data_IF_220624906407
#
_entry.id   IF_220624906407
#
_cell.length_a   1.000
_cell.length_b   1.000
_cell.length_c   1.000
_cell.angle_alpha   90.00
_cell.angle_beta   90.00
_cell.angle_gamma   90.00
#
_symmetry.space_group_name_H-M   'P 1'
#
loop_
_entity.id
_entity.type
_entity.pdbx_description
1 polymer ?
#
# COMPACT_ATOMS: atom_id res chain seq x y z
N UNK A 1 -18.24 -31.96 33.84
CA UNK A 1 -17.83 -30.16 33.00
C UNK A 1 -16.58 -29.04 33.28
N UNK A 2 -15.59 -29.83 34.06
CA UNK A 2 -14.42 -29.32 34.12
C UNK A 2 -13.13 -28.83 32.88
N UNK A 3 -13.62 -30.13 32.57
CA UNK A 3 -13.13 -30.10 30.60
C UNK A 3 -13.47 -29.45 29.58
N UNK A 4 -14.66 -28.87 29.61
CA UNK A 4 -15.58 -28.29 28.71
C UNK A 4 -14.60 -26.58 29.06
N UNK A 5 -14.42 -26.52 29.92
CA UNK A 5 -14.19 -24.81 29.94
C UNK A 5 -12.75 -24.45 29.51
N UNK A 6 -11.73 -25.60 29.41
CA UNK A 6 -10.73 -25.45 28.82
C UNK A 6 -10.62 -25.25 27.74
N UNK A 7 -11.56 -26.36 26.83
CA UNK A 7 -11.36 -25.84 25.78
C UNK A 7 -12.06 -24.59 24.85
N UNK A 8 -12.52 -23.85 25.89
CA UNK A 8 -13.34 -22.29 25.50
C UNK A 8 -12.01 -21.22 25.67
N UNK A 9 -10.77 -21.73 26.81
CA UNK A 9 -9.78 -20.31 27.36
C UNK A 9 -8.73 -20.87 26.06
N UNK A 10 -8.57 -21.90 25.18
CA UNK A 10 -7.55 -22.29 24.59
C UNK A 10 -8.42 -21.09 22.68
N UNK A 11 -9.75 -21.54 22.51
CA UNK A 11 -10.23 -20.70 21.34
C UNK A 11 -10.28 -19.13 21.71
N UNK A 12 -9.97 -18.99 22.51
CA UNK A 12 -10.14 -17.28 23.08
C UNK A 12 -8.62 -16.88 22.55
N UNK A 13 -7.72 -17.46 22.49
CA UNK A 13 -6.33 -16.52 21.90
C UNK A 13 -5.99 -16.50 20.61
N UNK A 14 -6.90 -17.45 19.41
CA UNK A 14 -6.83 -17.51 18.72
C UNK A 14 -7.11 -16.16 17.96
N UNK A 15 -7.89 -14.87 18.51
CA UNK A 15 -8.57 -13.53 18.01
C UNK A 15 -7.66 -12.69 17.89
N UNK A 16 -6.22 -12.98 18.28
CA UNK A 16 -5.26 -11.82 18.85
C UNK A 16 -4.38 -11.74 17.49
N UNK A 17 -4.62 -10.97 16.39
CA UNK A 17 -3.93 -10.88 15.04
C UNK A 17 -4.90 -9.85 14.10
N UNK A 18 -5.46 -9.26 14.56
CA UNK A 18 -5.96 -8.13 13.81
C UNK A 18 -4.95 -7.52 13.48
N UNK A 19 -4.68 -6.84 11.88
CA UNK A 19 -3.51 -6.25 11.64
C UNK A 19 -3.42 -4.79 11.85
N UNK A 20 -3.06 -4.18 13.11
CA UNK A 20 -2.96 -2.98 13.41
C UNK A 20 -1.93 -1.95 13.34
N UNK A 21 -1.78 -1.85 12.27
CA UNK A 21 -1.04 -1.09 10.65
C UNK A 21 -1.72 0.12 11.15
N UNK A 22 -0.78 1.04 12.23
CA UNK A 22 -1.51 2.35 12.26
C UNK A 22 -1.26 3.07 11.04
N UNK A 23 -2.55 3.33 10.29
CA UNK A 23 -2.24 4.54 9.01
C UNK A 23 -2.32 6.25 9.41
N UNK A 24 -2.24 6.74 8.50
CA UNK A 24 -2.00 8.60 9.07
C UNK A 24 -3.33 8.76 9.56
N UNK A 25 -4.00 10.09 10.22
CA UNK A 25 -5.09 10.39 10.40
C UNK A 25 -5.90 10.71 9.84
N UNK A 26 -5.88 11.32 8.53
CA UNK A 26 -6.67 11.60 7.52
C UNK A 26 -6.26 11.84 6.54
N UNK A 27 -7.19 11.67 5.23
CA UNK A 27 -6.56 11.57 4.18
C UNK A 27 -7.78 12.29 3.07
N UNK A 28 -6.98 13.28 2.46
CA UNK A 28 -7.95 14.04 1.40
C UNK A 28 -7.88 13.44 0.41
N UNK A 29 -8.78 12.80 -0.73
CA UNK A 29 -9.00 11.90 -1.49
C UNK A 29 -8.80 12.53 -3.08
N UNK A 30 -9.23 13.41 -3.12
CA UNK A 30 -8.80 14.90 -3.96
C UNK A 30 -7.40 15.46 -4.47
N UNK A 31 -6.81 15.73 -3.38
CA UNK A 31 -5.74 15.89 -3.55
C UNK A 31 -4.87 13.96 -3.57
N UNK A 32 -5.08 13.43 -3.13
CA UNK A 32 -4.27 11.64 -3.18
C UNK A 32 -4.47 11.53 -4.79
N UNK A 33 -5.21 11.50 -5.60
CA UNK A 33 -5.73 11.07 -6.98
C UNK A 33 -4.54 11.53 -7.83
N UNK A 34 -4.43 11.06 -9.19
CA UNK A 34 -3.61 11.10 -9.94
C UNK A 34 -2.44 10.31 -9.90
N UNK A 35 -1.40 10.71 -10.85
CA UNK A 35 -0.07 9.58 -10.95
C UNK A 35 0.82 9.84 -9.69
N UNK A 36 1.24 8.90 -9.32
CA UNK A 36 2.36 8.65 -8.53
C UNK A 36 3.24 7.35 -8.92
N UNK A 37 4.81 7.77 -8.64
CA UNK A 37 5.91 6.86 -9.53
C UNK A 37 6.36 6.21 -8.13
N UNK A 38 6.38 4.93 -8.44
CA UNK A 38 6.67 3.75 -7.22
C UNK A 38 8.49 4.43 -6.96
N UNK A 39 8.73 5.01 -5.71
CA UNK A 39 9.99 5.01 -6.10
C UNK A 39 11.16 4.18 -5.42
N UNK A 40 10.45 3.23 -4.44
CA UNK A 40 10.95 1.78 -3.70
C UNK A 40 9.76 1.64 -3.41
N UNK A 41 10.27 -0.03 -2.82
CA UNK A 41 9.29 -0.81 -2.72
C UNK A 41 10.07 -2.10 -1.96
N UNK A 42 9.15 -2.91 -1.15
CA UNK A 42 9.48 -3.94 -0.63
C UNK A 42 9.08 -5.20 -1.31
N UNK A 43 10.01 -5.97 -2.27
CA UNK A 43 10.20 -6.70 -3.36
C UNK A 43 9.17 -7.60 -3.28
N UNK A 44 8.43 -7.69 -4.52
CA UNK A 44 7.07 -8.58 -4.50
C UNK A 44 6.85 -9.37 -5.70
N UNK A 45 6.12 -10.98 -6.08
CA UNK A 45 6.61 -11.15 -7.27
C UNK A 45 6.07 -10.40 -8.59
N UNK A 46 4.96 -9.63 -8.73
CA UNK A 46 4.69 -9.23 -9.48
C UNK A 46 5.64 -7.62 -9.85
N UNK A 47 6.49 -6.77 -8.93
CA UNK A 47 6.81 -5.60 -9.06
C UNK A 47 8.19 -5.65 -9.04
N UNK A 48 8.81 -7.34 -9.09
CA UNK A 48 10.24 -7.47 -8.80
C UNK A 48 10.64 -7.60 -9.92
N UNK A 49 12.15 -6.39 -10.09
CA UNK A 49 12.59 -6.26 -11.32
C UNK A 49 12.05 -5.14 -12.31
N UNK A 50 11.06 -4.92 -12.30
CA UNK A 50 10.09 -3.55 -13.27
C UNK A 50 10.92 -2.17 -12.55
N UNK A 51 10.84 -1.31 -13.54
CA UNK A 51 10.99 0.13 -13.86
C UNK A 51 10.36 0.52 -14.22
N UNK A 52 10.67 2.07 -14.56
CA UNK A 52 8.99 2.87 -14.87
C UNK A 52 7.66 2.89 -14.08
N UNK A 53 7.85 2.49 -12.85
CA UNK A 53 6.70 1.82 -11.99
C UNK A 53 5.75 2.80 -11.58
N UNK A 54 4.63 2.80 -11.70
CA UNK A 54 3.54 4.03 -11.51
C UNK A 54 2.12 4.16 -11.35
N UNK A 55 1.34 4.47 -10.07
CA UNK A 55 0.36 4.36 -10.19
C UNK A 55 -0.31 5.34 -10.40
N UNK A 56 -1.81 5.22 -11.33
CA UNK A 56 -2.69 6.61 -11.70
C UNK A 56 -3.79 6.32 -10.94
N UNK A 57 -4.45 7.50 -9.75
CA UNK A 57 -5.58 7.13 -8.63
C UNK A 57 -6.74 8.21 -9.53
N UNK A 58 -7.65 7.32 -9.68
CA UNK A 58 -9.13 8.53 -10.18
C UNK A 58 -10.20 7.78 -8.93
N UNK A 59 -11.03 9.49 -8.73
CA UNK A 59 -12.01 9.16 -7.79
C UNK A 59 -13.20 8.68 -8.99
N UNK A 60 -14.16 8.12 -8.20
CA UNK A 60 -15.30 7.82 -8.77
C UNK A 60 -16.32 8.17 -8.06
N UNK A 61 -17.58 8.99 -8.85
CA UNK A 61 -18.69 9.47 -8.98
C UNK A 61 -19.39 8.06 -7.40
N UNK A 62 -19.27 6.68 -7.54
CA UNK A 62 -19.61 6.06 -6.26
C UNK A 62 -18.59 5.80 -5.08
N UNK A 63 -17.71 6.73 -5.22
CA UNK A 63 -16.79 6.64 -4.15
C UNK A 63 -15.48 5.29 -4.46
N UNK A 64 -15.65 4.83 -5.31
CA UNK A 64 -14.65 4.15 -5.36
C UNK A 64 -13.62 4.52 -6.32
N UNK A 65 -12.64 3.95 -6.19
CA UNK A 65 -11.08 4.54 -6.94
C UNK A 65 -10.63 3.53 -7.74
N UNK A 66 -10.25 4.16 -8.98
CA UNK A 66 -10.06 3.23 -10.15
C UNK A 66 -8.50 2.92 -10.19
N UNK A 67 -7.44 2.27 -10.13
CA UNK A 67 -6.01 2.13 -9.71
C UNK A 67 -5.48 1.77 -11.49
N UNK A 68 -4.72 2.60 -12.21
CA UNK A 68 -4.00 1.63 -13.19
C UNK A 68 -2.55 1.38 -12.76
N UNK A 69 -2.20 0.57 -12.84
CA UNK A 69 -0.47 0.70 -12.05
C UNK A 69 -0.33 -0.06 -14.02
N UNK A 70 1.36 0.76 -13.97
CA UNK A 70 2.10 0.78 -15.59
C UNK A 70 3.85 0.78 -15.07
N UNK A 71 4.08 0.09 -15.70
CA UNK A 71 5.93 -0.36 -15.43
C UNK A 71 5.69 -1.11 -16.52
N UNK A 72 7.62 -1.19 -16.85
CA UNK A 72 8.14 -1.79 -18.00
C UNK A 72 9.03 -3.02 -16.85
N UNK A 73 8.53 -4.40 -17.66
CA UNK A 73 9.16 -5.50 -17.19
C UNK A 73 9.55 -6.62 -18.49
N UNK A 74 10.88 -6.77 -17.84
CA UNK A 74 11.73 -7.64 -18.69
C UNK A 74 11.83 -6.97 -20.26
N UNK A 75 12.00 -5.74 -20.72
CA UNK A 75 11.54 -5.04 -21.74
C UNK A 75 10.22 -5.03 -22.44
N UNK A 76 9.18 -4.95 -21.34
CA UNK A 76 7.67 -5.39 -22.17
C UNK A 76 6.76 -3.84 -21.30
N UNK A 77 6.09 -3.17 -21.64
CA UNK A 77 5.26 -2.48 -20.97
C UNK A 77 3.87 -3.58 -20.47
N UNK A 78 4.03 -2.94 -18.65
CA UNK A 78 2.68 -3.80 -18.40
C UNK A 78 1.74 -3.05 -17.55
N UNK A 79 0.40 -3.39 -17.72
CA UNK A 79 -0.16 -2.36 -17.11
C UNK A 79 -1.12 -3.68 -16.23
N UNK A 80 -1.57 -3.42 -14.91
CA UNK A 80 -2.70 -3.56 -14.55
C UNK A 80 -3.70 -2.66 -13.47
N UNK A 81 -4.95 -3.20 -14.24
CA UNK A 81 -6.62 -2.63 -13.31
C UNK A 81 -7.17 -2.98 -11.96
N UNK A 82 -7.14 -1.75 -11.29
CA UNK A 82 -7.99 -2.58 -9.68
C UNK A 82 -8.83 -1.24 -9.51
N UNK A 83 -9.43 -2.07 -8.28
CA UNK A 83 -10.67 -0.85 -8.06
C UNK A 83 -10.29 -0.89 -6.61
N UNK A 84 -9.88 0.07 -6.06
CA UNK A 84 -10.32 0.44 -4.83
C UNK A 84 -11.22 0.85 -4.05
N UNK A 85 -11.62 0.03 -2.99
CA UNK A 85 -12.36 0.36 -2.30
C UNK A 85 -12.40 1.63 -0.69
N UNK A 86 -12.59 2.49 -0.38
CA UNK A 86 -12.23 2.95 0.67
C UNK A 86 -13.52 2.67 2.08
N UNK A 87 -12.54 1.57 3.47
CA UNK A 87 -13.28 0.63 4.37
C UNK A 87 -13.00 1.72 5.42
N UNK A 88 -12.36 2.43 5.73
CA UNK A 88 -12.15 3.71 6.93
C UNK A 88 -12.39 4.97 6.10
N UNK A 89 -14.05 5.23 6.56
CA UNK A 89 -14.84 6.45 5.66
C UNK A 89 -13.94 7.62 6.73
N UNK A 90 -13.84 7.52 7.57
CA UNK A 90 -13.15 8.59 8.78
C UNK A 90 -11.82 8.91 8.36
N UNK A 91 -10.47 8.07 8.34
CA UNK A 91 -9.82 8.63 7.78
C UNK A 91 -9.10 8.80 6.24
N UNK A 92 -10.10 8.10 5.32
CA UNK A 92 -10.05 7.63 4.43
C UNK A 92 -8.28 7.33 3.62
N UNK A 93 -7.77 6.70 5.07
CA UNK A 93 -6.52 5.90 4.89
C UNK A 93 -6.42 4.25 5.13
N UNK A 94 -7.47 3.62 4.80
CA UNK A 94 -7.77 2.52 4.77
C UNK A 94 -8.68 1.81 3.72
N UNK A 95 -8.00 1.03 3.00
CA UNK A 95 -9.18 0.54 1.42
C UNK A 95 -8.78 -0.73 1.33
N UNK A 96 -9.26 -1.72 0.32
CA UNK A 96 -9.87 -2.80 -0.19
C UNK A 96 -9.36 -2.61 -1.92
N UNK A 97 -8.43 -3.11 -2.10
CA UNK A 97 -7.88 -3.24 -3.72
C UNK A 97 -8.23 -4.91 -4.02
N UNK A 98 -9.19 -4.49 -4.97
CA UNK A 98 -9.71 -5.57 -6.28
C UNK A 98 -8.33 -5.65 -7.62
N UNK A 99 -8.20 -6.79 -7.59
CA UNK A 99 -7.73 -6.32 -9.26
C UNK A 99 -8.52 -6.88 -10.08
N UNK A 100 -8.69 -6.40 -11.32
CA UNK A 100 -10.08 -6.15 -12.58
C UNK A 100 -9.52 -6.77 -14.15
N UNK A 101 -7.72 -6.42 -13.94
CA UNK A 101 -7.15 -6.46 -15.28
C UNK A 101 -6.27 -6.71 -15.03
N UNK A 102 -5.50 -8.43 -15.08
CA UNK A 102 -6.22 -9.16 -14.89
C UNK A 102 -7.38 -9.45 -13.83
N UNK A 103 -9.17 -10.10 -14.09
CA UNK A 103 -9.82 -9.91 -13.02
C UNK A 103 -9.25 -11.19 -12.19
N UNK A 104 -9.13 -11.27 -10.97
CA UNK A 104 -8.99 -12.01 -9.61
C UNK A 104 -10.35 -11.99 -8.99
N UNK A 105 -11.21 -13.31 -8.63
CA UNK A 105 -12.50 -13.03 -8.10
C UNK A 105 -11.85 -13.13 -6.75
N UNK A 106 -12.68 -12.34 -5.65
CA UNK A 106 -12.57 -13.14 -4.26
C UNK A 106 -11.86 -12.83 -3.62
N UNK A 107 -10.77 -11.88 -4.60
CA UNK A 107 -9.14 -11.63 -4.05
C UNK A 107 -9.12 -10.24 -3.77
N UNK A 108 -9.37 -9.60 -2.57
CA UNK A 108 -8.98 -8.26 -1.71
C UNK A 108 -7.64 -8.31 -1.28
N UNK A 109 -6.82 -7.08 -1.73
CA UNK A 109 -5.64 -6.96 -0.83
C UNK A 109 -5.85 -5.63 -0.15
N UNK A 110 -5.32 -5.53 1.58
CA UNK A 110 -5.24 -4.11 2.20
C UNK A 110 -4.13 -3.16 1.85
N UNK A 111 -5.02 -2.15 1.62
CA UNK A 111 -4.27 -0.85 1.12
C UNK A 111 -3.77 0.02 2.16
N UNK A 112 -2.91 0.55 2.99
CA UNK A 112 -2.57 1.29 4.19
C UNK A 112 -2.08 2.80 3.72
N UNK A 113 -2.29 3.40 3.91
CA UNK A 113 -1.95 4.85 3.90
C UNK A 113 -1.09 5.18 5.02
N UNK A 114 0.30 5.14 5.21
CA UNK A 114 0.88 5.17 6.11
C UNK A 114 2.03 6.30 6.45
N UNK A 115 2.09 7.09 5.12
CA UNK A 115 2.34 8.50 5.73
C UNK A 115 1.84 8.94 4.12
N UNK A 116 1.71 10.49 4.24
CA UNK A 116 1.57 11.19 3.43
C UNK A 116 1.91 12.51 3.55
N UNK A 117 2.69 13.07 2.89
CA UNK A 117 3.21 14.71 3.58
C UNK A 117 2.14 15.82 3.16
N UNK A 118 2.16 16.82 3.86
CA UNK A 118 1.50 17.75 3.77
C UNK A 118 0.93 18.61 2.12
N UNK A 119 1.95 18.14 1.41
CA UNK A 119 1.79 18.90 0.06
C UNK A 119 1.09 17.52 -0.70
N UNK A 120 1.37 16.35 -0.24
CA UNK A 120 0.78 15.77 -1.17
C UNK A 120 1.56 15.13 -2.19
N UNK A 121 3.24 15.46 -2.12
CA UNK A 121 4.47 15.38 -3.14
C UNK A 121 4.61 13.53 -2.76
N UNK A 122 4.92 13.08 -1.47
CA UNK A 122 5.12 11.54 -1.44
C UNK A 122 4.30 11.07 -0.24
N UNK A 123 4.30 9.71 -0.85
CA UNK A 123 3.23 9.09 0.14
C UNK A 123 4.17 7.43 0.51
N UNK A 124 3.73 6.88 1.68
CA UNK A 124 3.95 5.39 1.68
C UNK A 124 2.95 4.69 1.98
N UNK A 125 2.69 3.58 1.66
CA UNK A 125 1.77 2.54 1.47
C UNK A 125 2.16 1.20 2.34
N UNK A 126 1.60 0.50 3.42
CA UNK A 126 2.22 -0.51 4.21
C UNK A 126 1.11 -1.82 4.19
N UNK A 127 1.82 -2.57 4.10
CA UNK A 127 0.95 -4.08 4.51
C UNK A 127 0.93 -4.75 5.19
N UNK A 128 0.27 -5.89 5.94
CA UNK A 128 0.35 -6.31 6.92
C UNK A 128 1.39 -7.32 7.06
N UNK A 129 1.84 -7.38 8.22
CA UNK A 129 3.22 -8.10 8.81
C UNK A 129 4.28 -7.55 7.75
N UNK A 130 4.52 -6.13 7.22
CA UNK A 130 5.41 -5.74 6.41
C UNK A 130 6.11 -6.82 5.35
N UNK A 131 5.37 -7.37 5.01
CA UNK A 131 5.84 -8.46 3.70
C UNK A 131 5.40 -7.60 2.45
N UNK A 132 5.15 -6.71 2.08
CA UNK A 132 4.87 -5.61 1.00
C UNK A 132 5.20 -3.73 1.57
N UNK A 133 5.33 -2.90 0.77
CA UNK A 133 5.50 -2.12 1.31
C UNK A 133 5.90 -0.96 0.03
N UNK A 134 5.67 0.69 -0.25
CA UNK A 134 5.61 1.26 -1.41
C UNK A 134 6.15 2.76 -0.53
N UNK A 135 7.16 3.22 -1.27
CA UNK A 135 7.43 4.97 -1.04
C UNK A 135 7.20 5.01 -2.46
N UNK A 136 6.27 6.28 -2.64
CA UNK A 136 5.68 6.57 -3.82
C UNK A 136 6.15 8.15 -4.10
N UNK A 137 6.06 9.05 -4.81
CA UNK A 137 6.17 10.43 -5.13
C UNK A 137 5.85 10.51 -5.99
N UNK A 138 4.86 12.54 -6.09
CA UNK A 138 4.83 12.58 -7.56
C UNK A 138 5.89 12.87 -8.62
N UNK A 139 7.03 12.72 -8.47
CA UNK A 139 8.09 12.53 -9.24
C UNK A 139 8.68 11.43 -8.80
N UNK A 140 9.40 10.96 -10.00
CA UNK A 140 10.79 9.42 -9.77
C UNK A 140 11.67 9.83 -8.87
N UNK A 141 12.13 11.29 -8.67
CA UNK A 141 12.81 11.64 -7.75
C UNK A 141 12.73 11.89 -6.60
N UNK A 142 13.18 11.13 -5.26
CA UNK A 142 13.56 11.74 -3.83
C UNK A 142 14.81 12.12 -3.64
N UNK A 143 15.06 13.23 -2.55
CA UNK A 143 16.25 13.28 -1.96
C UNK A 143 16.32 12.18 -0.81
N UNK A 144 17.53 12.31 -0.20
CA UNK A 144 18.20 11.60 1.24
C UNK A 144 17.34 11.71 2.26
N UNK A 145 17.11 13.33 2.25
CA UNK A 145 16.64 13.74 3.70
C UNK A 145 14.87 12.94 3.38
N UNK A 146 13.98 13.59 2.57
CA UNK A 146 12.36 13.50 2.47
C UNK A 146 12.66 11.78 2.53
N UNK A 147 13.36 10.84 1.75
CA UNK A 147 13.42 9.46 2.23
C UNK A 147 13.60 9.18 3.40
N UNK A 148 14.72 9.04 4.15
CA UNK A 148 14.98 9.36 5.75
C UNK A 148 13.79 10.33 6.04
N UNK A 149 13.08 10.73 6.10
CA UNK A 149 12.15 11.03 7.10
C UNK A 149 11.01 10.03 6.86
N UNK A 150 10.19 9.86 5.53
CA UNK A 150 9.43 8.56 5.48
C UNK A 150 9.99 7.71 6.15
N UNK A 151 11.03 6.73 5.75
CA UNK A 151 11.55 5.83 6.51
C UNK A 151 11.61 5.56 8.08
N UNK A 152 11.74 6.97 8.61
CA UNK A 152 11.46 7.23 10.07
C UNK A 152 10.13 6.40 10.26
N UNK A 153 9.36 6.95 9.67
CA UNK A 153 7.76 6.39 9.82
C UNK A 153 7.37 5.02 9.68
N UNK A 154 7.84 4.03 8.16
CA UNK A 154 8.22 3.21 8.30
C UNK A 154 8.93 1.70 9.71
N UNK A 155 9.62 2.87 9.99
CA UNK A 155 10.53 1.97 10.37
C UNK A 155 9.62 1.59 12.14
N UNK A 156 9.15 2.91 12.70
CA UNK A 156 8.40 2.74 13.68
C UNK A 156 7.08 1.61 13.43
N UNK A 157 6.61 1.35 12.36
CA UNK A 157 5.75 0.58 12.12
C UNK A 157 6.44 -1.26 11.67
N UNK A 158 7.77 -0.80 12.01
CA UNK A 158 8.69 -2.34 11.64
C UNK A 158 9.10 -2.45 10.46
N UNK A 159 8.74 -1.54 9.59
CA UNK A 159 10.20 -2.12 8.46
C UNK A 159 11.48 -1.88 8.98
N UNK A 160 12.14 -2.21 7.81
CA UNK A 160 13.44 -2.21 7.87
C UNK A 160 14.27 -1.65 6.40
N UNK A 161 14.92 -0.54 6.35
CA UNK A 161 15.18 0.06 5.53
C UNK A 161 16.06 -0.48 4.26
N UNK A 162 16.78 -1.77 4.71
CA UNK A 162 16.86 -3.11 4.13
C UNK A 162 16.35 -3.82 2.90
N UNK A 163 14.80 -3.65 3.52
CA UNK A 163 13.82 -4.35 2.66
C UNK A 163 13.37 -3.92 1.50
N UNK A 164 13.58 -2.19 1.44
CA UNK A 164 13.29 -1.70 0.57
C UNK A 164 14.02 -1.58 -0.77
N UNK A 165 14.05 -1.77 -2.05
CA UNK A 165 14.33 -1.61 -3.24
C UNK A 165 14.25 -0.21 -3.82
N UNK A 166 15.33 0.14 -4.38
CA UNK A 166 14.98 1.50 -4.97
C UNK A 166 14.09 1.38 -7.27
N UNK A 167 13.55 1.39 -7.17
CA UNK A 167 12.54 0.92 -8.63
C UNK A 167 14.04 2.34 -9.94
N UNK A 168 14.08 1.80 -10.49
CA UNK A 168 14.57 2.48 -11.56
C UNK A 168 13.67 3.44 -12.56
N UNK A 169 14.07 4.27 -12.63
CA UNK A 169 13.23 5.24 -14.14
C UNK A 169 14.28 6.27 -14.59
N UNK A 170 14.28 5.93 -15.66
CA UNK A 170 14.66 6.26 -17.39
C UNK A 170 14.12 7.96 -17.27
#
# INVERSE_FOLDING_TARGET
MKTLLILFLIFASFLKGADTMKTVDSVDLEKFMGKWFVIALVPNMIEKGATNSSDTYVLNKDGTIDITYDAIKDGQARQIKQKGTVIDKTSNAEWKIQMRKPFIPFMKFPFKIVYVDDNYEYMAVGYPKNTMGWIMGRTSKITDEEYNKIMISLEKLGYKKDQFEFVQHD
#
